data_IF_961254218956
#
_entry.id   IF_961254218956
#
_cell.length_a   1.000
_cell.length_b   1.000
_cell.length_c   1.000
_cell.angle_alpha   90.00
_cell.angle_beta   90.00
_cell.angle_gamma   90.00
#
_symmetry.space_group_name_H-M   'P 1'
#
loop_
_entity.id
_entity.type
_entity.pdbx_description
1 polymer ?
#
# COMPACT_ATOMS: atom_id res chain seq x y z
N UNK A 1 17.41 -2.18 24.01
CA UNK A 1 16.93 -0.76 24.17
C UNK A 1 17.26 -0.11 22.83
N UNK A 2 18.35 -0.31 22.06
CA UNK A 2 18.64 0.40 21.03
C UNK A 2 17.53 -0.26 19.50
N UNK A 3 18.09 -1.63 19.33
CA UNK A 3 17.27 -2.22 18.31
C UNK A 3 15.79 -2.21 18.33
N UNK A 4 15.12 -2.38 19.56
CA UNK A 4 13.47 -2.27 20.17
C UNK A 4 13.18 -0.77 19.64
N UNK A 5 13.67 0.48 19.76
CA UNK A 5 13.43 1.79 19.28
C UNK A 5 13.53 1.93 17.68
N UNK A 6 14.68 1.23 16.63
CA UNK A 6 14.39 0.95 15.77
C UNK A 6 13.11 0.21 15.40
N UNK A 7 12.64 -1.33 15.86
CA UNK A 7 11.54 -2.03 15.62
C UNK A 7 10.40 -1.08 15.82
N UNK A 8 9.91 -0.49 16.54
CA UNK A 8 9.32 0.22 17.16
C UNK A 8 8.84 1.61 16.25
N UNK A 9 9.92 1.97 15.70
CA UNK A 9 9.85 3.59 14.43
C UNK A 9 9.94 2.40 12.85
N UNK A 10 10.32 1.04 12.90
CA UNK A 10 9.36 0.80 11.71
C UNK A 10 7.86 -0.37 11.81
N UNK A 11 7.35 -0.50 12.90
CA UNK A 11 5.81 -0.97 13.34
C UNK A 11 5.43 1.00 13.13
N UNK A 12 5.51 1.52 13.18
CA UNK A 12 5.14 2.93 13.12
C UNK A 12 5.06 3.41 11.57
N UNK A 13 5.84 2.95 10.88
CA UNK A 13 5.72 3.39 9.23
C UNK A 13 5.08 2.30 8.88
N UNK A 14 4.68 1.29 9.34
CA UNK A 14 3.62 0.11 8.83
C UNK A 14 2.38 0.34 9.18
N UNK A 15 2.24 1.01 9.91
CA UNK A 15 0.81 1.43 10.61
C UNK A 15 0.36 2.81 9.92
N UNK A 16 1.10 3.92 9.10
CA UNK A 16 0.97 4.38 8.66
C UNK A 16 0.97 4.42 6.87
N UNK A 17 1.60 3.24 6.63
CA UNK A 17 0.74 2.50 5.30
C UNK A 17 -0.35 2.16 5.55
N UNK A 18 -0.74 1.05 6.06
CA UNK A 18 -1.88 0.84 6.24
C UNK A 18 -3.24 1.85 6.77
N UNK A 19 -2.92 3.09 7.13
CA UNK A 19 -3.48 4.02 6.95
C UNK A 19 -3.92 4.85 5.19
N UNK A 20 -2.70 4.91 4.59
CA UNK A 20 -2.29 5.26 3.31
C UNK A 20 -3.78 3.83 2.42
N UNK A 21 -3.47 2.87 2.73
CA UNK A 21 -3.97 1.86 1.75
C UNK A 21 -5.85 2.56 2.29
N UNK A 22 -6.03 2.30 3.47
CA UNK A 22 -7.49 2.97 3.68
C UNK A 22 -7.83 4.11 3.14
N UNK A 23 -6.76 4.82 2.75
CA UNK A 23 -7.45 6.62 2.04
C UNK A 23 -7.34 5.94 0.61
N UNK A 24 -6.50 5.04 -0.01
CA UNK A 24 -6.35 4.65 -1.22
C UNK A 24 -8.12 4.51 -2.00
N UNK A 25 -8.47 3.34 -0.61
CA UNK A 25 -9.93 3.26 -1.19
C UNK A 25 -11.07 3.88 -1.12
N UNK A 26 -10.70 5.35 -0.08
CA UNK A 26 -11.60 5.97 0.06
C UNK A 26 -11.74 7.01 -0.83
N UNK A 27 -10.40 6.87 -1.71
CA UNK A 27 -10.32 8.10 -2.75
C UNK A 27 -11.16 7.18 -4.00
N UNK A 28 -10.69 6.38 -4.18
CA UNK A 28 -11.40 5.37 -5.53
C UNK A 28 -13.38 5.33 -5.32
N UNK A 29 -13.68 5.46 -3.53
CA UNK A 29 -14.95 5.18 -3.92
C UNK A 29 -15.46 6.30 -3.46
N UNK A 30 -14.92 7.75 -3.40
CA UNK A 30 -15.34 8.98 -3.64
C UNK A 30 -15.57 9.06 -5.32
N UNK A 31 -14.35 8.68 -5.89
CA UNK A 31 -14.41 9.03 -7.61
C UNK A 31 -15.17 8.20 -8.53
N UNK A 32 -15.71 6.98 -7.54
CA UNK A 32 -16.50 6.60 -8.23
C UNK A 32 -18.28 6.82 -8.24
N UNK A 33 -18.69 7.69 -7.12
CA UNK A 33 -19.35 8.51 -6.64
C UNK A 33 -19.90 9.67 -7.42
N UNK A 34 -19.02 10.40 -6.84
CA UNK A 34 -18.37 11.73 -7.56
C UNK A 34 -18.22 11.96 -9.31
N UNK A 35 -17.63 10.93 -9.80
CA UNK A 35 -17.35 11.16 -11.49
C UNK A 35 -16.32 12.59 -11.65
N UNK A 36 -15.52 12.69 -10.66
CA UNK A 36 -14.87 14.02 -10.28
C UNK A 36 -13.18 13.68 -10.46
N UNK A 37 -12.58 14.01 -11.95
CA UNK A 37 -11.41 13.28 -12.02
C UNK A 37 -10.54 14.13 -11.92
N UNK A 38 -10.50 15.72 -11.37
CA UNK A 38 -9.46 16.69 -11.30
C UNK A 38 -9.57 16.47 -9.74
N UNK A 39 -10.49 15.94 -8.92
CA UNK A 39 -10.20 16.02 -7.23
C UNK A 39 -8.93 14.70 -7.25
N UNK A 40 -9.82 13.62 -7.83
CA UNK A 40 -9.32 12.04 -7.87
C UNK A 40 -7.70 12.51 -8.00
N UNK A 41 -7.53 12.76 -9.32
CA UNK A 41 -6.31 13.01 -9.93
C UNK A 41 -5.10 13.88 -8.68
N UNK A 42 -5.39 14.80 -8.05
CA UNK A 42 -5.05 15.64 -6.98
C UNK A 42 -4.57 14.85 -5.94
N UNK A 43 -5.97 14.59 -5.06
CA UNK A 43 -5.71 13.37 -3.86
C UNK A 43 -4.58 11.84 -4.64
N UNK A 44 -4.84 11.52 -5.65
CA UNK A 44 -3.65 10.37 -6.07
C UNK A 44 -2.19 10.85 -6.07
N UNK A 45 -1.86 11.90 -6.61
CA UNK A 45 -0.86 12.40 -6.46
C UNK A 45 -0.31 12.62 -4.86
N UNK A 46 -0.87 13.51 -4.15
CA UNK A 46 -1.06 12.75 -2.99
C UNK A 46 -0.60 11.68 -2.28
N UNK A 47 -1.17 11.05 -1.97
CA UNK A 47 -1.20 9.26 -1.96
C UNK A 47 -0.21 8.95 -1.96
N UNK A 48 0.43 9.07 -3.64
CA UNK A 48 1.05 8.76 -4.06
C UNK A 48 2.79 9.33 -3.91
N UNK A 49 2.65 10.42 -3.42
CA UNK A 49 3.64 10.94 -2.77
C UNK A 49 4.38 10.24 -1.25
N UNK A 50 2.93 10.20 -0.55
CA UNK A 50 3.18 9.76 0.73
C UNK A 50 4.06 8.26 1.24
N UNK A 51 3.14 7.49 -0.16
CA UNK A 51 3.65 6.25 -0.30
C UNK A 51 5.55 6.08 -0.50
N UNK A 52 5.72 6.87 -1.66
CA UNK A 52 7.63 7.28 -1.69
C UNK A 52 8.07 7.55 -0.37
N UNK A 53 7.58 8.59 0.10
CA UNK A 53 8.33 8.76 1.37
C UNK A 53 8.02 8.02 2.57
N UNK A 54 7.40 6.89 2.40
CA UNK A 54 7.05 5.58 3.70
C UNK A 54 8.06 4.49 3.09
N UNK A 55 8.04 4.27 1.84
CA UNK A 55 9.15 3.80 1.42
C UNK A 55 10.65 3.66 1.70
N UNK A 56 10.52 5.20 1.11
CA UNK A 56 12.18 5.60 1.79
C UNK A 56 12.51 5.52 2.93
N UNK A 57 11.65 5.80 4.22
CA UNK A 57 11.60 5.86 5.77
C UNK A 57 11.89 4.40 5.70
N UNK A 58 11.28 3.30 5.26
CA UNK A 58 11.09 2.09 5.79
C UNK A 58 12.66 1.57 5.37
N UNK A 59 13.12 2.00 3.96
CA UNK A 59 14.25 1.65 3.83
C UNK A 59 15.57 1.80 4.43
N UNK A 60 15.36 3.51 5.39
CA UNK A 60 16.45 4.55 6.37
C UNK A 60 16.25 3.07 7.15
N UNK A 61 15.27 2.76 7.76
CA UNK A 61 14.95 1.75 9.05
C UNK A 61 15.98 0.23 8.58
N UNK A 62 15.60 -0.47 7.35
CA UNK A 62 16.61 -1.46 6.98
C UNK A 62 18.03 -0.88 7.33
N UNK A 63 19.01 -0.17 6.77
CA UNK A 63 20.12 0.70 6.81
C UNK A 63 20.21 1.13 8.22
N UNK A 64 19.58 1.71 9.40
CA UNK A 64 19.55 1.37 10.99
C UNK A 64 19.80 -0.20 11.35
N UNK A 65 18.98 -1.06 11.18
CA UNK A 65 19.25 -2.28 11.39
C UNK A 65 20.70 -2.99 11.02
N UNK A 66 21.38 -3.27 10.10
CA UNK A 66 22.29 -3.53 9.00
C UNK A 66 22.78 -4.70 10.35
N UNK A 67 24.19 -4.90 10.54
CA UNK A 67 24.26 -5.93 10.91
C UNK A 67 23.98 -6.01 12.30
N UNK A 68 23.77 -5.09 13.04
CA UNK A 68 22.95 -5.33 13.86
C UNK A 68 22.06 -6.52 14.72
N UNK A 69 20.78 -7.04 13.57
CA UNK A 69 20.19 -7.49 13.06
C UNK A 69 19.69 -7.71 11.86
N UNK A 70 20.01 -8.45 11.29
CA UNK A 70 20.38 -9.43 9.73
C UNK A 70 19.17 -9.82 9.68
N UNK A 71 18.01 -10.62 10.55
CA UNK A 71 16.70 -11.13 10.38
C UNK A 71 16.13 -10.12 10.24
N UNK A 72 15.90 -8.55 10.59
CA UNK A 72 15.24 -7.84 10.59
C UNK A 72 15.51 -6.54 9.35
N UNK A 73 16.78 -6.91 9.00
CA UNK A 73 16.60 -6.38 7.83
C UNK A 73 16.68 -7.35 6.73
N UNK A 74 16.84 -8.66 6.33
CA UNK A 74 15.59 -9.41 5.48
C UNK A 74 14.04 -9.07 5.83
N UNK A 75 13.34 -8.87 7.01
CA UNK A 75 11.78 -8.67 7.00
C UNK A 75 11.13 -7.39 6.45
N UNK A 76 12.28 -6.55 6.71
CA UNK A 76 11.80 -5.15 5.99
C UNK A 76 11.81 -5.09 4.56
N UNK A 77 12.74 -5.67 3.79
CA UNK A 77 13.21 -5.89 2.79
C UNK A 77 11.54 -7.01 2.17
N UNK A 78 11.23 -7.41 2.47
CA UNK A 78 10.11 -8.56 2.29
C UNK A 78 9.12 -7.85 2.55
N UNK A 79 8.89 -6.74 3.29
CA UNK A 79 7.97 -6.04 3.18
C UNK A 79 7.86 -4.74 2.54
N UNK A 80 8.98 -3.89 1.99
CA UNK A 80 9.28 -2.94 0.81
C UNK A 80 8.89 -3.73 -0.39
N UNK A 81 9.06 -5.01 -0.28
CA UNK A 81 8.95 -6.16 -2.15
C UNK A 81 7.54 -6.07 -2.33
N UNK A 82 6.91 -6.63 -0.97
CA UNK A 82 5.27 -7.11 -0.70
C UNK A 82 4.55 -5.68 -0.85
N UNK A 83 4.80 -4.23 -0.10
CA UNK A 83 4.24 -3.10 -0.51
C UNK A 83 4.08 -2.70 -2.08
N UNK A 84 5.66 -3.04 -3.01
CA UNK A 84 5.55 -2.64 -4.07
C UNK A 84 4.65 -3.20 -5.08
N UNK A 85 4.15 -4.40 -4.94
CA UNK A 85 3.24 -5.92 -5.30
C UNK A 85 1.73 -4.82 -4.94
N UNK A 86 1.60 -4.28 -3.68
CA UNK A 86 0.04 -4.18 -3.44
C UNK A 86 -0.01 -2.76 -4.04
N UNK A 87 1.09 -1.20 -4.70
CA UNK A 87 1.08 -0.35 -4.77
C UNK A 87 0.64 -0.97 -6.46
N UNK A 88 1.20 -1.72 -7.04
CA UNK A 88 0.44 -2.22 -8.75
C UNK A 88 -0.81 -2.41 -8.89
N UNK A 89 -1.26 -3.48 -7.63
CA UNK A 89 -2.81 -3.85 -7.54
C UNK A 89 -3.43 -2.28 -7.06
N UNK A 90 -3.49 -1.63 -6.57
CA UNK A 90 -4.17 -0.28 -6.01
C UNK A 90 -3.78 0.41 -7.93
N UNK A 91 -2.88 0.23 -8.33
CA UNK A 91 -2.89 1.25 -9.80
C UNK A 91 -4.12 0.44 -11.09
N UNK A 92 -3.87 -0.89 -10.79
CA UNK A 92 -5.22 -1.67 -11.30
C UNK A 92 -5.77 -1.23 -10.45
N UNK A 93 -6.68 -1.29 -9.45
CA UNK A 93 -8.12 -0.57 -8.73
C UNK A 93 -8.16 0.74 -9.78
N UNK A 94 -7.24 1.42 -9.73
CA UNK A 94 -7.22 2.97 -10.10
C UNK A 94 -8.19 2.90 -11.71
N UNK A 95 -6.96 1.85 -12.25
CA UNK A 95 -7.68 1.67 -13.82
C UNK A 95 -8.83 1.18 -14.26
N UNK A 96 -9.26 -0.12 -13.23
CA UNK A 96 -10.56 -0.32 -13.45
C UNK A 96 -11.37 0.53 -13.11
N UNK A 97 -11.17 1.34 -12.26
CA UNK A 97 -12.72 2.43 -12.18
C UNK A 97 -12.87 3.45 -12.96
N UNK A 98 -11.44 3.67 -13.75
CA UNK A 98 -11.54 4.91 -14.84
C UNK A 98 -12.39 4.33 -15.73
N UNK A 99 -12.05 2.83 -16.35
CA UNK A 99 -12.89 2.03 -17.50
C UNK A 99 -13.99 1.82 -16.66
N UNK A 100 -14.10 1.85 -15.58
CA UNK A 100 -16.41 1.73 -15.41
C UNK A 100 -16.48 3.14 -15.84
N UNK A 101 -16.00 4.11 -15.21
CA UNK A 101 -16.61 5.28 -15.18
C UNK A 101 -16.76 6.23 -16.70
N UNK A 102 -15.82 5.54 -17.94
CA UNK A 102 -15.63 5.98 -19.25
C UNK A 102 -16.58 4.78 -19.99
N UNK A 103 -17.18 3.53 -19.12
CA UNK A 103 -18.22 2.72 -19.71
C UNK A 103 -17.69 2.00 -20.76
N UNK A 104 -15.77 1.89 -20.68
CA UNK A 104 -15.43 0.59 -21.68
C UNK A 104 -15.64 -1.09 -20.74
N UNK A 105 -15.82 -0.96 -19.44
CA UNK A 105 -16.52 -2.12 -18.76
C UNK A 105 -17.38 -2.41 -17.78
N UNK A 106 -18.33 -3.34 -18.14
CA UNK A 106 -19.86 -3.49 -17.61
C UNK A 106 -19.20 -2.91 -16.10
N UNK A 107 -20.29 -3.03 -15.08
CA UNK A 107 -20.41 -3.67 -14.14
C UNK A 107 -20.28 -4.77 -13.46
N UNK A 108 -20.50 -5.72 -13.88
CA UNK A 108 -20.11 -7.17 -13.70
C UNK A 108 -18.67 -7.63 -13.66
N UNK A 109 -17.86 -7.19 -14.93
CA UNK A 109 -16.57 -6.86 -15.46
C UNK A 109 -15.65 -6.17 -14.28
N UNK A 110 -16.21 -4.94 -13.78
CA UNK A 110 -15.70 -4.52 -12.50
C UNK A 110 -15.65 -5.09 -11.42
N UNK A 111 -16.64 -5.86 -11.08
CA UNK A 111 -16.96 -6.45 -9.73
C UNK A 111 -16.23 -7.77 -9.36
N UNK A 112 -16.61 -8.75 -10.75
CA UNK A 112 -15.24 -9.79 -10.89
C UNK A 112 -13.84 -9.36 -10.79
N UNK A 113 -13.37 -8.58 -11.18
CA UNK A 113 -11.89 -7.87 -11.09
C UNK A 113 -11.78 -7.14 -10.01
N UNK A 114 -12.76 -6.43 -9.19
CA UNK A 114 -12.52 -5.63 -7.95
C UNK A 114 -12.33 -7.26 -7.15
N UNK A 115 -12.93 -8.29 -6.98
CA UNK A 115 -12.86 -9.21 -5.65
C UNK A 115 -11.36 -9.69 -5.56
N UNK A 116 -11.33 -10.21 -7.11
CA UNK A 116 -9.70 -11.02 -7.73
C UNK A 116 -8.11 -10.29 -6.66
N UNK A 117 -8.55 -8.51 -6.89
CA UNK A 117 -7.55 -7.75 -6.69
C UNK A 117 -7.74 -8.04 -5.08
N UNK A 118 -8.88 -7.64 -4.69
CA UNK A 118 -8.82 -7.74 -3.46
C UNK A 118 -8.63 -9.16 -2.60
N UNK A 119 -8.59 -9.82 -3.16
CA UNK A 119 -7.76 -11.01 -2.29
C UNK A 119 -6.80 -11.32 -2.19
N UNK A 120 -6.19 -10.86 -3.17
CA UNK A 120 -4.31 -10.30 -3.64
C UNK A 120 -4.12 -9.40 -2.62
N UNK A 121 -5.14 -7.82 -2.29
CA UNK A 121 -4.30 -7.17 -1.41
C UNK A 121 -4.42 -7.72 0.00
N UNK A 122 -5.17 -8.97 0.54
CA UNK A 122 -5.75 -8.97 1.53
C UNK A 122 -4.34 -10.27 2.02
N UNK A 123 -3.99 -11.22 0.69
CA UNK A 123 -2.81 -12.07 0.79
C UNK A 123 -1.23 -11.17 1.39
N UNK A 124 -1.22 -10.01 0.42
CA UNK A 124 -0.26 -9.48 0.56
C UNK A 124 -0.20 -8.70 1.51
N UNK A 125 -1.34 -8.33 2.53
CA UNK A 125 -1.41 -7.07 3.67
C UNK A 125 -1.05 -8.55 4.96
N UNK A 126 -1.78 -9.38 4.71
CA UNK A 126 -1.49 -10.42 5.84
C UNK A 126 0.18 -11.11 5.92
N UNK A 127 0.27 -11.30 4.88
CA UNK A 127 1.88 -11.26 4.97
C UNK A 127 3.02 -10.64 5.23
N UNK A 128 2.54 -9.00 5.03
CA UNK A 128 3.49 -7.98 5.68
C UNK A 128 3.08 -7.77 6.98
N UNK A 129 1.34 -8.16 7.37
CA UNK A 129 1.71 -8.04 9.38
C UNK A 129 2.35 -8.97 9.91
N UNK A 130 2.51 -10.45 9.41
CA UNK A 130 2.50 -11.43 9.75
C UNK A 130 4.38 -10.71 10.04
N UNK A 131 4.97 -10.33 9.23
CA UNK A 131 6.45 -10.03 8.96
C UNK A 131 6.60 -8.95 9.78
N UNK A 132 6.13 -7.92 10.16
CA UNK A 132 6.36 -6.83 11.01
C UNK A 132 5.72 -6.97 12.34
N UNK A 133 5.26 -7.96 12.50
CA UNK A 133 4.77 -8.55 14.05
C UNK A 133 5.74 -9.48 14.73
N UNK A 134 6.51 -10.23 13.96
CA UNK A 134 7.59 -10.78 14.17
C UNK A 134 8.65 -10.20 13.91
N UNK A 135 8.89 -8.61 13.67
CA UNK A 135 10.23 -7.84 13.38
C UNK A 135 10.56 -7.36 14.99
#
# INVERSE_FOLDING_TARGET
MRIQAIVDEAQEIYRRRCDLYQSYEDMLNRYKSTKSASQFTSERKRLEMEHKNLNHNLAQIQGKFGDLYADGVEKVKEIITLDSRYRDLLQECVQSAERLISGKITRQQYQTSASDINSKKADLRSRMDTLIENL
#
